data_IF_667542514165
#
_entry.id   IF_667542514165
#
_cell.length_a   1.000
_cell.length_b   1.000
_cell.length_c   1.000
_cell.angle_alpha   90.00
_cell.angle_beta   90.00
_cell.angle_gamma   90.00
#
_symmetry.space_group_name_H-M   'P 1'
#
loop_
_entity.id
_entity.type
_entity.pdbx_description
1 polymer ?
#
# COMPACT_ATOMS: atom_id res chain seq x y z
N UNK A 1 28.97 4.99 -25.88
CA UNK A 1 28.63 4.07 -25.04
C UNK A 1 26.72 3.30 -25.57
N UNK A 2 26.48 1.69 -25.89
CA UNK A 2 25.14 1.58 -26.16
C UNK A 2 24.72 2.27 -25.32
N UNK A 3 23.18 2.35 -25.50
CA UNK A 3 22.79 2.88 -24.52
C UNK A 3 21.61 1.64 -24.40
N UNK A 4 21.31 1.04 -23.27
CA UNK A 4 21.11 -0.46 -23.15
C UNK A 4 19.25 -0.28 -22.78
N UNK A 5 18.75 0.71 -23.02
CA UNK A 5 17.26 0.94 -22.78
C UNK A 5 16.65 0.91 -24.17
N UNK A 6 15.40 -0.07 -24.61
CA UNK A 6 14.44 -0.47 -25.82
C UNK A 6 14.08 1.33 -26.40
N UNK A 7 14.49 1.52 -27.34
CA UNK A 7 14.32 3.44 -28.11
C UNK A 7 12.26 3.55 -27.11
N UNK A 8 11.65 2.68 -27.40
CA UNK A 8 10.39 2.46 -26.75
C UNK A 8 10.17 2.90 -25.62
N UNK A 9 11.13 2.49 -24.83
CA UNK A 9 11.46 3.16 -23.07
C UNK A 9 11.94 4.41 -22.91
N UNK A 10 12.75 4.92 -23.72
CA UNK A 10 13.28 6.06 -24.25
C UNK A 10 12.71 7.01 -24.36
N UNK A 11 11.32 6.95 -24.75
CA UNK A 11 10.90 8.00 -25.49
C UNK A 11 9.48 8.29 -24.38
N UNK A 12 9.03 7.10 -23.30
CA UNK A 12 8.47 7.23 -21.99
C UNK A 12 8.80 9.00 -21.04
N UNK A 13 7.94 9.77 -21.31
CA UNK A 13 7.81 10.93 -20.67
C UNK A 13 7.85 10.57 -19.00
N UNK A 14 8.73 11.27 -18.56
CA UNK A 14 8.58 11.39 -16.91
C UNK A 14 6.59 11.44 -16.46
N UNK A 15 6.26 11.01 -15.14
CA UNK A 15 4.68 11.03 -15.17
C UNK A 15 4.98 12.76 -14.39
N UNK A 16 4.14 13.47 -14.60
CA UNK A 16 3.87 15.21 -14.35
C UNK A 16 3.11 15.09 -13.39
N UNK A 17 2.54 13.87 -12.76
CA UNK A 17 1.76 14.31 -11.15
C UNK A 17 3.42 14.23 -10.24
N UNK A 18 3.73 13.35 -10.51
CA UNK A 18 5.11 13.38 -9.34
C UNK A 18 5.65 15.01 -9.55
N UNK A 19 6.22 15.72 -10.11
CA UNK A 19 6.31 17.05 -10.15
C UNK A 19 5.39 17.80 -9.37
N UNK A 20 4.20 17.88 -9.55
CA UNK A 20 3.38 18.37 -8.04
C UNK A 20 3.50 18.23 -6.83
N UNK A 21 3.73 17.00 -6.86
CA UNK A 21 4.35 16.53 -5.36
C UNK A 21 5.70 17.12 -4.63
N UNK A 22 6.36 17.29 -5.57
CA UNK A 22 7.78 17.77 -5.22
C UNK A 22 7.47 19.50 -5.15
N UNK A 23 6.72 20.42 -5.98
CA UNK A 23 6.07 21.39 -5.81
C UNK A 23 4.95 21.54 -4.55
N UNK A 24 4.60 20.85 -4.10
CA UNK A 24 3.94 21.15 -3.24
C UNK A 24 4.62 21.27 -1.46
N UNK A 25 5.38 19.87 -1.78
CA UNK A 25 6.34 19.64 -0.63
C UNK A 25 7.09 20.65 -0.22
N UNK A 26 7.55 21.79 -0.94
CA UNK A 26 8.08 22.97 -0.33
C UNK A 26 7.21 24.31 -0.04
N UNK A 27 6.06 23.83 0.12
CA UNK A 27 5.23 25.04 0.28
C UNK A 27 4.11 24.22 1.78
N UNK A 28 4.97 24.87 2.48
CA UNK A 28 4.72 24.66 4.16
C UNK A 28 3.23 25.07 4.86
N UNK A 29 2.46 26.72 3.78
CA UNK A 29 1.48 26.64 4.10
C UNK A 29 0.16 26.19 3.12
N UNK A 30 0.80 24.80 2.43
CA UNK A 30 -0.15 24.46 1.74
C UNK A 30 -0.96 23.42 1.91
N UNK A 31 -2.34 23.17 1.45
CA UNK A 31 -2.35 22.02 2.12
C UNK A 31 -3.31 21.40 0.82
N UNK A 32 -2.30 20.11 0.96
CA UNK A 32 -2.44 19.13 -0.36
C UNK A 32 -3.78 18.03 -0.59
N UNK A 33 -4.61 17.83 -1.45
CA UNK A 33 -5.51 17.23 -1.42
C UNK A 33 -4.99 16.32 -2.70
N UNK A 34 -3.93 16.22 -3.27
CA UNK A 34 -3.47 15.36 -4.15
C UNK A 34 -3.23 14.17 -3.95
N UNK A 35 -3.20 13.40 -3.08
CA UNK A 35 -2.90 12.11 -2.23
C UNK A 35 -3.96 11.86 -1.44
N UNK A 36 -4.92 10.48 -1.41
CA UNK A 36 -6.03 10.42 -0.94
C UNK A 36 -5.27 9.72 0.43
N UNK A 37 -4.61 10.15 1.34
CA UNK A 37 -4.16 9.38 2.59
C UNK A 37 -4.63 10.00 4.02
N UNK A 38 -5.05 9.17 4.87
CA UNK A 38 -5.14 9.61 6.45
C UNK A 38 -4.67 10.54 7.01
N UNK A 39 -5.04 11.83 7.67
CA UNK A 39 -4.42 12.25 8.09
C UNK A 39 -4.06 12.15 9.39
N UNK A 40 -4.29 11.37 9.97
CA UNK A 40 -4.27 10.01 11.19
C UNK A 40 -2.95 8.74 11.43
N UNK A 41 -2.32 8.95 12.41
CA UNK A 41 -1.36 8.34 12.67
C UNK A 41 -2.08 6.78 12.50
N UNK A 42 -1.24 5.83 11.99
CA UNK A 42 -1.90 4.65 12.48
C UNK A 42 -1.77 4.16 14.10
N UNK A 43 -3.12 3.75 14.51
CA UNK A 43 -3.47 3.64 15.55
C UNK A 43 -2.59 2.52 15.94
N UNK A 44 -1.68 2.93 17.24
CA UNK A 44 -0.40 2.36 18.53
C UNK A 44 -0.44 0.82 18.43
N UNK A 45 -1.64 0.43 19.23
CA UNK A 45 -1.80 -0.87 18.48
C UNK A 45 -2.06 -1.82 17.11
N UNK A 46 -1.78 -1.13 16.05
CA UNK A 46 -1.77 -1.79 14.65
C UNK A 46 -0.13 -1.40 14.51
N UNK A 47 0.54 -0.85 14.89
CA UNK A 47 2.16 -0.01 15.18
C UNK A 47 2.83 -1.20 15.81
N UNK A 48 2.18 -1.56 16.73
CA UNK A 48 3.45 -2.21 17.78
C UNK A 48 2.84 -3.82 17.24
N UNK A 49 1.81 -4.34 16.86
CA UNK A 49 1.74 -5.58 15.74
C UNK A 49 2.32 -5.92 14.68
N UNK A 50 2.69 -4.49 14.26
CA UNK A 50 3.55 -4.26 13.10
C UNK A 50 5.03 -4.46 13.50
N UNK A 51 5.30 -4.09 14.53
CA UNK A 51 6.89 -3.92 14.91
C UNK A 51 7.13 -5.51 15.67
N UNK A 52 6.05 -6.16 16.43
CA UNK A 52 6.18 -6.92 16.67
C UNK A 52 6.10 -8.50 15.40
N UNK A 53 6.04 -7.94 14.70
CA UNK A 53 5.68 -9.34 13.51
C UNK A 53 6.75 -8.84 13.01
N UNK A 54 8.05 -8.26 12.94
CA UNK A 54 9.47 -7.60 12.25
C UNK A 54 10.33 -8.63 13.35
N UNK A 55 10.10 -7.75 14.68
CA UNK A 55 10.95 -8.77 15.97
C UNK A 55 10.70 -10.42 15.91
N UNK A 56 9.55 -11.13 15.32
CA UNK A 56 9.44 -12.59 15.48
C UNK A 56 10.29 -12.96 13.92
N UNK A 57 10.82 -12.28 13.03
CA UNK A 57 10.96 -12.47 11.87
C UNK A 57 10.01 -12.35 10.78
N UNK A 58 8.72 -12.24 10.89
CA UNK A 58 8.48 -12.79 10.16
C UNK A 58 8.32 -11.81 8.65
N UNK A 59 9.28 -12.30 7.82
CA UNK A 59 9.78 -11.57 6.63
C UNK A 59 9.78 -12.30 5.36
N UNK A 60 9.15 -13.20 5.18
CA UNK A 60 8.92 -14.30 4.21
C UNK A 60 7.99 -13.75 3.30
N UNK A 61 8.19 -14.29 2.23
CA UNK A 61 6.92 -14.20 1.13
C UNK A 61 5.77 -15.24 1.70
N UNK A 62 4.99 -15.05 0.97
CA UNK A 62 3.62 -15.54 1.34
C UNK A 62 3.09 -16.22 -0.07
N UNK A 63 1.90 -16.88 -0.16
CA UNK A 63 1.67 -17.36 -1.60
C UNK A 63 0.59 -16.38 -2.12
N UNK A 64 1.03 -16.37 -3.84
CA UNK A 64 0.36 -15.38 -4.16
C UNK A 64 -0.95 -14.62 -3.86
N UNK A 65 -1.94 -15.70 -3.23
CA UNK A 65 -2.81 -15.16 -2.60
C UNK A 65 -3.05 -14.44 -1.39
N UNK A 66 -1.77 -14.12 -0.52
CA UNK A 66 -1.60 -14.12 0.44
C UNK A 66 -1.64 -14.86 2.02
N UNK A 67 -1.61 -13.91 2.64
CA UNK A 67 -1.41 -15.28 4.18
C UNK A 67 -2.84 -15.51 4.19
N UNK A 68 -3.31 -17.23 4.45
CA UNK A 68 -4.66 -17.63 5.06
C UNK A 68 -5.33 -16.84 5.69
N UNK A 69 -4.60 -16.89 6.92
CA UNK A 69 -5.39 -16.31 8.05
C UNK A 69 -5.41 -14.65 8.20
N UNK A 70 -4.97 -13.89 6.99
CA UNK A 70 -5.66 -12.36 6.97
C UNK A 70 -6.82 -12.57 5.88
N UNK A 71 -6.90 -13.35 5.33
CA UNK A 71 -7.69 -13.53 3.89
C UNK A 71 -9.07 -14.20 4.89
N UNK A 72 -8.93 -14.94 5.79
CA UNK A 72 -9.79 -15.37 7.29
C UNK A 72 -10.32 -13.90 7.77
N UNK A 73 -9.39 -13.59 8.14
CA UNK A 73 -9.70 -12.50 8.91
C UNK A 73 -10.89 -10.95 8.19
N UNK A 74 -9.92 -10.99 6.89
CA UNK A 74 -11.06 -9.86 6.13
C UNK A 74 -12.58 -10.23 5.80
N UNK A 75 -12.75 -12.06 5.56
CA UNK A 75 -14.05 -12.56 5.35
C UNK A 75 -14.72 -12.36 6.47
N UNK A 76 -14.36 -12.76 7.48
CA UNK A 76 -14.99 -12.52 8.84
C UNK A 76 -15.03 -11.06 9.47
N UNK A 77 -14.53 -9.95 9.07
CA UNK A 77 -15.08 -8.59 8.50
C UNK A 77 -16.22 -8.27 8.59
N UNK A 78 -15.62 -8.85 7.06
CA UNK A 78 -16.87 -8.20 6.08
C UNK A 78 -18.57 -8.68 6.76
N UNK A 79 -18.40 -10.02 7.05
CA UNK A 79 -19.50 -11.06 7.78
C UNK A 79 -19.71 -10.28 8.69
N UNK A 80 -19.09 -9.65 9.86
CA UNK A 80 -19.56 -9.04 10.43
C UNK A 80 -20.28 -7.26 10.93
N UNK A 81 -19.34 -6.97 9.67
CA UNK A 81 -19.70 -5.26 9.18
C UNK A 81 -20.48 -5.26 8.55
N UNK A 82 -20.84 -5.91 7.53
CA UNK A 82 -21.43 -5.91 5.86
C UNK A 82 -22.65 -6.79 5.82
N UNK A 83 -22.47 -7.84 6.84
CA UNK A 83 -23.53 -9.08 6.44
C UNK A 83 -22.94 -9.45 4.95
N UNK A 84 -21.79 -9.93 4.12
CA UNK A 84 -21.30 -10.36 3.10
C UNK A 84 -20.78 -11.71 3.56
N UNK A 85 -21.28 -12.87 2.53
CA UNK A 85 -20.63 -13.89 2.85
C UNK A 85 -19.50 -14.14 1.38
N UNK A 86 -17.80 -14.37 2.05
CA UNK A 86 -16.96 -14.96 1.22
C UNK A 86 -16.39 -15.88 1.34
N UNK A 87 -16.08 -16.55 0.08
CA UNK A 87 -15.29 -17.95 0.63
C UNK A 87 -13.59 -17.60 0.73
N UNK A 88 -12.69 -17.80 1.59
CA UNK A 88 -11.66 -16.84 1.91
C UNK A 88 -10.60 -17.40 0.94
N UNK A 89 -10.92 -18.55 0.86
CA UNK A 89 -10.15 -19.56 -0.45
C UNK A 89 -10.16 -19.12 -1.59
N UNK A 90 -11.20 -18.30 -2.37
CA UNK A 90 -11.57 -18.52 -3.52
C UNK A 90 -11.55 -17.31 -4.10
N UNK A 91 -12.08 -16.16 -3.15
CA UNK A 91 -12.58 -15.15 -3.48
C UNK A 91 -11.67 -13.77 -2.87
#
# INVERSE_FOLDING_TARGET
>A
MRNPLADKVVDIPFSGIRKFFDIVSEMPDAISLGVGEPDFDTPWHIRDEGIYSLEKGRTFYTSNSGLKELRQEIANYLKRRQNLEYDPMKE
#
